data_IF_210746208403
#
_entry.id   IF_210746208403
#
_cell.length_a   1.000
_cell.length_b   1.000
_cell.length_c   1.000
_cell.angle_alpha   90.00
_cell.angle_beta   90.00
_cell.angle_gamma   90.00
#
_symmetry.space_group_name_H-M   'P 1'
#
loop_
_entity.id
_entity.type
_entity.pdbx_description
1 polymer ?
#
# COMPACT_ATOMS: atom_id res chain seq x y z
N UNK A 1 -71.78 18.97 -18.05
CA UNK A 1 -70.80 19.79 -17.72
C UNK A 1 -69.40 18.51 -17.47
N UNK A 2 -68.30 18.23 -17.58
CA UNK A 2 -67.68 17.75 -17.49
C UNK A 2 -66.18 18.91 -16.57
N UNK A 3 -66.30 18.23 -15.31
CA UNK A 3 -65.13 18.93 -14.10
C UNK A 3 -63.67 18.43 -14.55
N UNK A 4 -63.11 19.30 -14.91
CA UNK A 4 -61.83 19.39 -15.85
C UNK A 4 -61.11 18.87 -13.93
N UNK A 5 -60.88 17.74 -13.90
CA UNK A 5 -59.20 17.43 -13.19
C UNK A 5 -58.24 17.80 -13.21
N UNK A 6 -57.98 18.90 -12.45
CA UNK A 6 -56.87 19.90 -12.56
C UNK A 6 -55.88 18.87 -11.52
N UNK A 7 -54.86 18.27 -12.39
CA UNK A 7 -53.82 17.39 -12.12
C UNK A 7 -52.94 18.67 -10.75
N UNK A 8 -53.01 17.89 -9.50
CA UNK A 8 -52.17 18.49 -8.40
C UNK A 8 -51.14 19.48 -8.92
N UNK A 9 -50.99 20.70 -7.99
CA UNK A 9 -49.43 21.59 -8.48
C UNK A 9 -48.77 21.10 -7.99
N UNK A 10 -47.79 20.89 -8.80
CA UNK A 10 -46.43 20.63 -8.87
C UNK A 10 -45.92 21.47 -8.04
N UNK A 11 -45.65 22.60 -8.12
CA UNK A 11 -45.09 23.70 -7.12
C UNK A 11 -45.46 23.37 -5.58
N UNK A 12 -46.68 23.10 -5.58
CA UNK A 12 -47.12 22.75 -4.00
C UNK A 12 -46.96 21.66 -3.49
N UNK A 13 -46.78 20.33 -4.62
CA UNK A 13 -46.13 18.61 -4.58
C UNK A 13 -44.68 19.06 -4.29
N UNK A 14 -44.00 19.95 -4.41
CA UNK A 14 -42.35 20.29 -4.35
C UNK A 14 -42.45 20.63 -2.77
N UNK A 15 -43.09 21.68 -2.63
CA UNK A 15 -42.85 22.59 -1.23
C UNK A 15 -43.15 21.51 -0.22
N UNK A 16 -44.17 20.95 -0.52
CA UNK A 16 -44.51 20.08 0.55
C UNK A 16 -43.42 18.70 0.61
N UNK A 17 -42.96 18.04 -0.25
CA UNK A 17 -41.95 17.36 -0.37
C UNK A 17 -40.53 17.74 0.63
N UNK A 18 -40.18 19.15 -0.08
CA UNK A 18 -39.50 19.79 0.45
C UNK A 18 -39.37 19.95 2.16
N UNK A 19 -40.48 20.18 2.91
CA UNK A 19 -40.77 20.15 4.33
C UNK A 19 -40.67 19.05 4.88
N UNK A 20 -41.65 17.61 3.71
CA UNK A 20 -41.36 16.39 4.48
C UNK A 20 -39.81 15.80 5.13
N UNK A 21 -39.11 16.32 3.86
CA UNK A 21 -37.60 15.92 4.15
C UNK A 21 -37.07 16.73 5.08
N UNK A 22 -37.44 17.84 5.55
CA UNK A 22 -37.03 18.88 6.61
C UNK A 22 -37.26 18.22 8.28
N UNK A 23 -38.63 17.39 7.71
CA UNK A 23 -39.10 16.66 8.86
C UNK A 23 -38.33 15.45 8.71
N UNK A 24 -38.06 14.82 7.74
CA UNK A 24 -37.74 13.17 8.26
C UNK A 24 -36.36 13.57 8.42
N UNK A 25 -35.15 14.72 8.51
CA UNK A 25 -34.12 15.19 8.79
C UNK A 25 -33.97 15.39 10.73
N UNK A 26 -34.77 16.08 10.87
CA UNK A 26 -35.20 16.44 11.74
C UNK A 26 -35.45 14.97 12.77
N UNK A 27 -36.37 14.47 12.24
CA UNK A 27 -36.76 13.16 12.88
C UNK A 27 -36.19 12.03 12.70
N UNK A 28 -35.13 11.89 12.05
CA UNK A 28 -33.64 11.49 11.90
C UNK A 28 -32.60 11.43 12.88
N UNK A 29 -32.45 12.59 12.78
CA UNK A 29 -31.55 13.33 14.22
C UNK A 29 -31.76 12.88 15.54
N UNK A 30 -33.39 13.35 15.76
CA UNK A 30 -33.87 12.68 17.23
C UNK A 30 -34.27 11.28 16.97
N UNK A 31 -34.19 10.79 16.28
CA UNK A 31 -34.14 9.01 16.73
C UNK A 31 -32.46 8.43 16.69
N UNK A 32 -31.43 9.42 16.47
CA UNK A 32 -30.17 9.11 16.30
C UNK A 32 -29.82 9.76 17.80
N UNK A 33 -30.02 10.69 18.70
CA UNK A 33 -29.98 11.31 19.56
C UNK A 33 -30.53 10.21 21.24
N UNK A 34 -31.78 9.68 21.04
CA UNK A 34 -32.17 8.93 21.71
C UNK A 34 -31.74 7.39 21.16
N UNK A 35 -31.16 6.98 20.05
CA UNK A 35 -30.69 6.02 19.99
C UNK A 35 -29.00 5.62 20.81
N UNK A 36 -28.43 7.06 20.88
CA UNK A 36 -27.34 7.31 21.23
C UNK A 36 -27.32 7.43 22.76
N UNK A 37 -28.06 7.91 23.47
CA UNK A 37 -28.53 8.13 24.89
C UNK A 37 -29.28 6.64 25.11
N UNK A 38 -29.81 5.96 24.42
CA UNK A 38 -29.93 4.16 25.01
C UNK A 38 -28.76 3.77 24.98
N UNK A 39 -28.18 3.34 23.96
CA UNK A 39 -26.66 2.92 23.70
C UNK A 39 -25.99 3.76 24.69
N UNK A 40 -25.64 4.49 25.53
CA UNK A 40 -24.82 5.26 26.34
C UNK A 40 -25.40 4.43 27.56
N UNK A 41 -26.80 4.69 27.77
CA UNK A 41 -27.02 3.93 29.43
C UNK A 41 -27.24 1.93 29.15
N UNK A 42 -27.15 1.44 28.30
CA UNK A 42 -26.41 -0.08 28.00
C UNK A 42 -24.79 -0.22 28.35
N UNK A 43 -23.98 0.88 27.70
CA UNK A 43 -23.09 0.46 28.44
C UNK A 43 -22.57 0.89 29.69
N UNK A 44 -23.47 1.56 30.48
CA UNK A 44 -23.58 2.37 31.98
C UNK A 44 -23.35 0.52 32.86
N UNK A 45 -22.50 -0.23 32.51
CA UNK A 45 -22.45 -1.30 33.15
C UNK A 45 -21.61 -2.27 32.37
N UNK A 46 -21.19 -1.43 31.33
CA UNK A 46 -20.57 -2.84 30.62
C UNK A 46 -18.54 -2.88 31.39
N UNK A 47 -18.31 -4.03 31.43
CA UNK A 47 -16.85 -3.96 31.77
C UNK A 47 -16.07 -3.48 30.92
N UNK A 48 -16.26 -1.99 30.78
CA UNK A 48 -14.64 -1.33 29.90
C UNK A 48 -13.71 -1.82 29.84
N UNK A 49 -13.10 -2.51 30.94
CA UNK A 49 -11.57 -2.52 31.16
C UNK A 49 -11.61 -4.18 30.27
N UNK A 50 -12.15 -5.10 30.52
CA UNK A 50 -12.48 -6.65 29.49
C UNK A 50 -12.36 -5.78 27.69
N UNK A 51 -13.92 -5.25 27.98
CA UNK A 51 -13.77 -4.97 26.42
C UNK A 51 -12.60 -3.77 25.68
N UNK A 52 -11.43 -3.24 26.20
CA UNK A 52 -10.69 -2.24 26.12
C UNK A 52 -9.53 -3.47 26.14
N UNK A 53 -9.21 -4.03 27.07
CA UNK A 53 -7.95 -5.72 26.74
C UNK A 53 -8.56 -6.50 25.31
N UNK A 54 -9.67 -6.94 25.03
CA UNK A 54 -10.12 -7.40 23.96
C UNK A 54 -9.47 -7.27 22.70
N UNK A 55 -10.21 -5.64 22.47
CA UNK A 55 -9.80 -4.57 21.53
C UNK A 55 -8.62 -4.38 20.87
N UNK A 56 -7.57 -4.32 22.15
CA UNK A 56 -5.82 -3.95 22.11
C UNK A 56 -5.33 -5.29 21.73
N UNK A 57 -5.95 -6.23 22.18
CA UNK A 57 -5.86 -8.03 21.82
C UNK A 57 -5.88 -8.05 20.37
N UNK A 58 -7.09 -8.32 19.84
CA UNK A 58 -7.45 -7.73 18.41
C UNK A 58 -6.98 -6.70 17.53
N UNK A 59 -6.65 -5.55 18.08
CA UNK A 59 -5.31 -5.01 16.99
C UNK A 59 -4.16 -5.59 17.22
N UNK A 60 -3.48 -5.88 18.16
CA UNK A 60 -2.58 -6.34 17.86
C UNK A 60 -2.03 -7.78 17.06
N UNK A 61 -3.13 -9.08 16.92
CA UNK A 61 -3.53 -9.71 16.23
C UNK A 61 -3.59 -9.16 14.54
N UNK A 62 -4.46 -8.41 14.49
CA UNK A 62 -4.73 -7.35 13.29
C UNK A 62 -3.42 -6.95 12.43
N UNK A 63 -2.47 -6.31 13.44
CA UNK A 63 -1.44 -5.66 13.31
C UNK A 63 -0.04 -6.66 13.03
N UNK A 64 -0.12 -8.12 13.65
CA UNK A 64 0.77 -9.05 13.26
C UNK A 64 0.20 -9.80 11.88
N UNK A 65 -1.43 -9.75 11.50
CA UNK A 65 -1.99 -10.54 10.59
C UNK A 65 -1.70 -9.70 9.25
N UNK A 66 -1.45 -8.33 9.24
CA UNK A 66 -0.83 -7.19 8.62
C UNK A 66 0.49 -7.28 8.29
N UNK A 67 1.16 -7.41 9.26
CA UNK A 67 2.30 -7.32 8.71
C UNK A 67 2.73 -8.70 8.64
N UNK A 68 2.08 -10.13 8.61
CA UNK A 68 2.85 -11.21 8.14
C UNK A 68 2.21 -11.21 6.50
N UNK A 69 1.12 -10.27 6.46
CA UNK A 69 0.13 -10.36 5.21
C UNK A 69 0.97 -10.03 3.97
N UNK A 70 1.83 -8.12 4.61
CA UNK A 70 2.84 -7.55 3.91
C UNK A 70 4.40 -8.65 3.40
N UNK A 71 4.84 -9.10 4.61
CA UNK A 71 5.92 -9.76 4.47
C UNK A 71 5.97 -10.65 3.21
N UNK A 72 4.68 -11.60 3.56
CA UNK A 72 3.98 -12.51 2.64
C UNK A 72 3.80 -11.99 1.27
N UNK A 73 3.65 -10.94 1.17
CA UNK A 73 3.65 -10.31 -0.29
C UNK A 73 4.64 -9.56 -0.83
N UNK A 74 5.61 -9.38 0.03
CA UNK A 74 6.94 -9.11 -0.30
C UNK A 74 7.34 -10.30 -0.38
N UNK A 75 7.65 -11.90 -0.26
CA UNK A 75 8.23 -12.98 -0.80
C UNK A 75 7.41 -13.25 -1.59
N UNK A 76 6.48 -13.02 -2.06
CA UNK A 76 5.70 -13.54 -3.21
C UNK A 76 6.57 -12.60 -4.76
N UNK A 77 6.39 -11.77 -4.44
CA UNK A 77 7.42 -10.83 -5.16
C UNK A 77 8.72 -11.04 -5.90
N UNK A 78 8.92 -11.33 -4.55
CA UNK A 78 10.83 -11.84 -4.69
C UNK A 78 10.98 -13.16 -5.48
N UNK A 79 9.90 -14.04 -5.29
CA UNK A 79 9.93 -15.45 -5.34
C UNK A 79 9.61 -15.13 -7.14
N UNK A 80 8.75 -14.61 -7.28
CA UNK A 80 8.10 -14.16 -8.55
C UNK A 80 9.17 -13.56 -9.51
N UNK A 81 10.16 -12.81 -9.15
CA UNK A 81 11.21 -11.99 -10.08
C UNK A 81 12.22 -13.35 -10.29
N UNK A 82 12.72 -14.05 -9.01
CA UNK A 82 13.48 -14.93 -9.44
C UNK A 82 13.05 -16.29 -10.25
N UNK A 83 12.07 -16.58 -10.26
CA UNK A 83 11.44 -17.06 -11.16
C UNK A 83 10.99 -16.62 -12.59
N UNK A 84 10.91 -15.55 -13.19
CA UNK A 84 11.20 -14.94 -14.04
C UNK A 84 12.52 -14.92 -14.36
N UNK A 85 13.62 -14.87 -13.48
CA UNK A 85 15.45 -14.57 -13.89
C UNK A 85 15.41 -16.32 -14.33
N UNK A 86 15.41 -17.18 -13.71
CA UNK A 86 15.15 -18.59 -13.82
C UNK A 86 15.02 -19.16 -15.18
N UNK A 87 13.61 -18.33 -15.39
CA UNK A 87 13.28 -18.25 -17.01
C UNK A 87 13.92 -17.79 -18.66
N UNK A 88 14.56 -16.34 -17.66
CA UNK A 88 15.06 -15.61 -18.34
C UNK A 88 16.73 -16.51 -18.90
N UNK A 89 17.13 -17.17 -17.78
CA UNK A 89 18.35 -17.50 -17.87
C UNK A 89 18.31 -19.35 -18.94
N UNK A 90 17.10 -19.79 -18.53
CA UNK A 90 16.75 -21.21 -19.74
C UNK A 90 16.48 -20.56 -20.92
N UNK A 91 15.94 -19.48 -21.30
CA UNK A 91 15.61 -19.04 -22.43
C UNK A 91 17.29 -18.25 -22.93
N UNK A 92 18.45 -18.07 -22.19
CA UNK A 92 19.41 -17.88 -22.69
C UNK A 92 20.13 -19.04 -23.08
N UNK A 93 19.93 -20.05 -22.20
CA UNK A 93 20.80 -21.24 -22.09
C UNK A 93 20.35 -22.13 -23.60
N UNK A 94 18.73 -21.74 -23.97
CA UNK A 94 18.60 -22.57 -25.01
C UNK A 94 18.73 -21.77 -26.06
N UNK A 95 18.67 -20.35 -26.19
CA UNK A 95 19.69 -19.62 -27.84
C UNK A 95 20.71 -19.82 -27.41
N UNK A 96 21.74 -19.90 -26.58
CA UNK A 96 22.98 -20.37 -26.57
C UNK A 96 23.35 -21.86 -27.45
N UNK A 97 22.22 -22.61 -26.86
CA UNK A 97 22.02 -24.47 -27.27
C UNK A 97 21.40 -24.17 -29.14
N UNK A 98 20.95 -23.38 -29.19
CA UNK A 98 19.99 -22.80 -30.59
C UNK A 98 21.24 -22.50 -31.71
N UNK A 99 21.94 -21.63 -31.07
CA UNK A 99 23.23 -20.95 -31.99
C UNK A 99 24.35 -22.42 -31.38
N UNK A 100 24.85 -23.09 -30.99
CA UNK A 100 25.21 -23.69 -31.07
C UNK A 100 25.38 -25.07 -31.60
N UNK A 101 23.77 -25.10 -31.79
CA UNK A 101 23.36 -26.28 -33.26
C UNK A 101 23.76 -26.16 -34.49
N UNK A 102 24.17 -25.31 -34.95
CA UNK A 102 23.67 -24.59 -36.46
C UNK A 102 25.87 -24.89 -36.62
N UNK A 103 26.67 -24.86 -35.57
CA UNK A 103 27.80 -24.71 -35.68
C UNK A 103 28.59 -26.11 -35.70
N UNK A 104 27.78 -27.09 -34.65
CA UNK A 104 27.63 -28.78 -34.42
C UNK A 104 26.97 -29.42 -35.62
N UNK A 105 26.02 -28.81 -36.07
CA UNK A 105 25.54 -29.21 -37.56
C UNK A 105 26.18 -29.34 -38.75
N UNK A 106 27.55 -28.45 -38.97
CA UNK A 106 28.59 -28.18 -39.73
C UNK A 106 29.69 -29.07 -39.67
N UNK A 107 29.88 -28.80 -38.46
CA UNK A 107 31.33 -30.41 -37.74
C UNK A 107 31.17 -31.74 -38.18
N UNK A 108 29.70 -32.16 -37.90
CA UNK A 108 29.58 -33.53 -38.17
C UNK A 108 30.53 -33.98 -39.47
N UNK A 109 31.44 -34.39 -39.76
CA UNK A 109 32.46 -34.91 -40.91
C UNK A 109 31.65 -36.07 -41.40
N UNK A 110 31.81 -35.98 -42.70
CA UNK A 110 30.96 -37.51 -43.51
C UNK A 110 32.17 -38.09 -43.67
N UNK A 111 32.22 -39.33 -42.22
CA UNK A 111 33.17 -39.95 -42.67
C UNK A 111 32.28 -41.30 -41.78
N UNK A 112 32.66 -42.34 -42.71
CA UNK A 112 32.26 -43.94 -42.20
C UNK A 112 32.12 -44.50 -40.93
N UNK A 113 31.47 -45.38 -40.70
CA UNK A 113 31.81 -45.99 -39.73
C UNK A 113 33.45 -47.31 -39.22
N UNK A 114 33.50 -47.14 -38.51
CA UNK A 114 34.61 -48.22 -38.12
C UNK A 114 35.55 -48.03 -37.29
N UNK A 115 35.18 -49.02 -35.78
CA UNK A 115 36.54 -49.31 -34.81
C UNK A 115 36.23 -49.16 -33.84
N UNK A 116 36.46 -49.82 -32.39
CA UNK A 116 36.93 -50.27 -30.98
C UNK A 116 38.55 -49.07 -31.17
N UNK A 117 38.44 -48.99 -29.90
CA UNK A 117 39.84 -48.37 -29.38
C UNK A 117 39.84 -47.93 -28.21
N UNK A 118 40.06 -48.56 -27.44
CA UNK A 118 40.38 -48.62 -25.57
C UNK A 118 41.05 -47.04 -25.49
N UNK A 119 40.90 -46.55 -24.73
CA UNK A 119 41.74 -45.36 -23.51
C UNK A 119 41.11 -45.23 -22.65
N UNK A 120 41.48 -45.87 -21.15
CA UNK A 120 41.43 -45.52 -20.03
C UNK A 120 42.62 -44.09 -19.93
N UNK A 121 42.08 -42.63 -19.19
CA UNK A 121 42.61 -41.76 -18.81
C UNK A 121 42.15 -40.99 -17.53
N UNK A 122 41.86 -41.85 -16.27
CA UNK A 122 43.09 -41.70 -14.90
C UNK A 122 43.27 -39.94 -15.39
N UNK A 123 43.07 -39.54 -13.69
CA UNK A 123 43.90 -38.24 -13.23
C UNK A 123 43.17 -37.40 -13.40
N UNK A 124 41.83 -36.60 -13.08
CA UNK A 124 42.26 -34.92 -12.27
C UNK A 124 42.12 -34.74 -11.20
N UNK A 125 42.96 -34.31 -10.23
CA UNK A 125 42.96 -34.42 -8.71
C UNK A 125 42.11 -33.75 -7.84
N UNK A 126 40.71 -34.40 -7.26
CA UNK A 126 40.06 -33.89 -6.08
C UNK A 126 40.77 -33.16 -5.12
N UNK A 127 40.95 -32.07 -5.54
CA UNK A 127 41.35 -31.08 -4.69
C UNK A 127 40.71 -31.33 -2.90
N UNK A 128 41.19 -31.93 -2.33
CA UNK A 128 40.59 -32.14 -0.63
C UNK A 128 40.73 -30.73 0.25
N UNK A 129 39.89 -30.47 0.71
CA UNK A 129 39.95 -29.57 1.69
C UNK A 129 40.50 -30.05 3.12
N UNK A 130 41.62 -30.26 3.73
CA UNK A 130 41.77 -30.56 4.81
C UNK A 130 41.30 -29.06 6.03
N UNK A 131 39.79 -29.90 6.31
CA UNK A 131 38.92 -29.12 7.47
C UNK A 131 40.15 -29.79 8.72
N UNK A 132 41.36 -29.44 9.80
CA UNK A 132 41.11 -29.87 10.40
C UNK A 132 40.58 -29.18 11.43
N UNK A 133 39.21 -30.11 11.97
CA UNK A 133 38.69 -30.45 13.04
C UNK A 133 39.65 -30.36 14.15
N UNK A 134 40.07 -29.44 14.90
CA UNK A 134 41.05 -29.10 15.93
C UNK A 134 40.19 -28.61 17.03
N UNK A 135 39.45 -29.83 17.88
CA UNK A 135 38.97 -29.86 19.06
C UNK A 135 39.15 -28.68 20.04
N UNK A 136 39.27 -27.75 20.37
CA UNK A 136 39.71 -26.92 21.40
C UNK A 136 39.04 -27.38 22.75
N UNK A 137 39.79 -27.94 23.42
CA UNK A 137 38.86 -28.93 24.83
C UNK A 137 38.50 -27.38 25.50
N UNK A 138 37.04 -27.31 25.82
CA UNK A 138 36.55 -26.65 26.77
C UNK A 138 37.15 -26.19 27.90
N UNK A 139 37.98 -26.51 28.54
CA UNK A 139 38.93 -25.90 29.17
C UNK A 139 39.66 -24.91 29.23
N UNK A 140 39.89 -24.73 27.80
CA UNK A 140 41.19 -23.76 27.44
C UNK A 140 40.62 -22.10 26.47
N UNK A 141 39.39 -22.93 26.58
CA UNK A 141 38.49 -21.82 26.42
C UNK A 141 38.23 -20.70 27.55
N UNK A 142 37.54 -21.70 29.00
CA UNK A 142 37.67 -21.15 30.09
C UNK A 142 38.61 -20.38 30.91
N UNK A 143 40.03 -20.80 30.30
CA UNK A 143 41.22 -20.45 30.65
C UNK A 143 41.95 -19.06 30.31
N UNK A 144 41.26 -18.89 28.50
CA UNK A 144 41.51 -17.90 27.81
C UNK A 144 40.91 -16.20 28.42
N UNK A 145 39.21 -17.14 28.68
CA UNK A 145 38.15 -15.92 29.68
C UNK A 145 38.93 -15.82 30.61
N UNK A 146 39.33 -16.64 31.32
CA UNK A 146 39.14 -16.18 32.97
C UNK A 146 41.15 -14.94 33.26
N UNK A 147 41.87 -15.29 32.03
CA UNK A 147 42.87 -14.87 31.86
C UNK A 147 42.39 -13.32 31.27
N UNK A 148 42.02 -13.28 30.26
CA UNK A 148 40.99 -12.08 29.34
C UNK A 148 40.21 -11.16 30.93
N UNK A 149 39.56 -11.49 32.06
CA UNK A 149 38.80 -11.17 32.66
C UNK A 149 39.53 -10.53 34.04
N UNK A 150 40.94 -11.15 34.37
CA UNK A 150 41.80 -10.84 34.80
C UNK A 150 42.27 -9.42 34.51
N UNK A 151 42.75 -9.35 33.04
CA UNK A 151 43.09 -8.88 32.69
C UNK A 151 42.80 -7.16 32.48
N UNK A 152 41.35 -7.22 31.90
CA UNK A 152 40.28 -6.46 32.63
C UNK A 152 40.25 -5.82 33.50
N UNK A 153 40.44 -6.54 35.03
CA UNK A 153 39.92 -5.90 36.35
C UNK A 153 40.73 -5.57 36.81
N UNK A 154 42.28 -5.62 36.02
CA UNK A 154 43.45 -4.57 37.14
C UNK A 154 43.63 -3.00 36.24
N UNK A 155 42.48 -2.75 35.63
CA UNK A 155 42.81 -0.89 34.90
C UNK A 155 41.90 -0.39 35.65
N UNK A 156 42.86 0.70 36.91
CA UNK A 156 41.44 1.70 37.61
C UNK A 156 41.19 2.57 36.47
N UNK A 157 39.72 2.25 36.32
CA UNK A 157 38.86 2.83 35.50
C UNK A 157 38.63 4.30 35.85
N UNK A 158 38.64 5.33 34.68
CA UNK A 158 38.30 6.63 34.67
C UNK A 158 37.18 7.25 35.53
N UNK A 159 36.92 6.77 36.52
CA UNK A 159 35.49 7.61 37.53
C UNK A 159 36.47 8.35 38.26
N UNK A 160 37.08 8.86 37.97
CA UNK A 160 37.49 9.97 39.13
C UNK A 160 37.54 11.55 38.45
N UNK A 161 36.76 12.32 37.31
CA UNK A 161 37.02 13.25 37.13
C UNK A 161 35.63 13.87 36.86
N UNK A 162 35.56 14.61 38.06
CA UNK A 162 34.09 15.00 38.75
C UNK A 162 34.44 16.58 37.83
N UNK A 163 33.75 16.74 36.57
CA UNK A 163 33.45 17.96 35.65
C UNK A 163 32.27 18.71 36.45
N UNK A 164 32.31 19.81 37.05
CA UNK A 164 31.32 20.56 37.17
C UNK A 164 30.58 20.82 36.05
N UNK A 165 29.37 20.61 36.09
CA UNK A 165 28.27 20.42 34.62
C UNK A 165 27.59 21.92 34.94
N UNK A 166 28.46 23.35 34.46
CA UNK A 166 27.61 24.48 34.37
C UNK A 166 27.43 24.53 32.94
N UNK A 167 27.22 23.35 32.09
CA UNK A 167 26.96 23.68 30.28
C UNK A 167 25.77 24.11 30.36
N UNK A 168 25.64 25.50 30.12
CA UNK A 168 24.51 26.22 29.25
C UNK A 168 24.20 25.13 28.00
N UNK A 169 22.97 24.96 27.76
CA UNK A 169 22.16 24.27 27.07
C UNK A 169 22.58 25.05 25.83
N UNK A 170 22.96 25.04 24.45
CA UNK A 170 22.88 25.61 23.46
C UNK A 170 21.05 25.78 23.10
N UNK A 171 20.89 27.34 23.25
CA UNK A 171 19.41 27.57 22.86
C UNK A 171 18.69 26.80 21.21
N UNK A 172 20.19 26.68 20.66
CA UNK A 172 19.33 26.54 18.86
C UNK A 172 18.90 25.08 18.89
N UNK A 173 19.47 24.40 19.74
CA UNK A 173 18.49 22.73 20.23
C UNK A 173 17.36 22.70 20.65
N UNK A 174 16.83 23.69 21.20
CA UNK A 174 15.47 23.59 21.64
C UNK A 174 14.60 24.57 20.96
N UNK A 175 14.71 24.53 19.20
CA UNK A 175 13.89 24.41 18.11
C UNK A 175 13.74 23.74 17.65
N UNK A 176 13.28 22.57 18.72
CA UNK A 176 12.26 21.81 18.34
C UNK A 176 10.94 21.93 17.58
N UNK A 177 11.53 21.85 16.29
CA UNK A 177 10.67 21.37 15.06
C UNK A 177 9.79 20.51 15.10
N UNK A 178 8.64 20.68 16.22
CA UNK A 178 7.69 20.08 16.44
C UNK A 178 7.31 18.74 15.64
N UNK A 179 7.98 17.84 14.57
CA UNK A 179 7.89 17.52 13.26
C UNK A 179 8.47 16.38 13.27
N UNK A 180 8.29 15.25 14.42
CA UNK A 180 9.22 14.34 14.38
C UNK A 180 7.71 12.90 13.49
N UNK A 181 8.27 13.26 12.05
CA UNK A 181 7.26 12.25 11.24
C UNK A 181 7.67 10.78 11.75
N UNK A 182 7.25 9.66 12.48
CA UNK A 182 7.57 8.97 13.24
C UNK A 182 6.61 8.05 12.11
N UNK A 183 5.59 8.48 10.95
CA UNK A 183 5.46 7.67 10.06
C UNK A 183 5.49 8.02 8.33
N UNK A 184 5.46 7.42 7.53
CA UNK A 184 5.72 7.55 5.76
C UNK A 184 4.50 8.57 5.61
N UNK A 185 3.30 8.90 6.28
CA UNK A 185 2.42 9.37 5.98
C UNK A 185 2.43 11.13 6.65
N UNK A 186 2.92 10.47 7.60
CA UNK A 186 3.22 12.13 8.76
C UNK A 186 4.29 13.04 7.63
N UNK A 187 5.33 11.92 7.48
CA UNK A 187 6.74 12.66 6.52
C UNK A 187 6.18 13.29 5.50
N UNK A 188 5.39 12.65 4.56
CA UNK A 188 4.68 13.09 3.31
C UNK A 188 3.70 14.20 3.73
N UNK A 189 3.36 14.48 4.62
CA UNK A 189 2.31 15.46 5.07
C UNK A 189 2.85 17.21 5.50
N UNK A 190 3.81 17.08 6.34
CA UNK A 190 4.78 17.55 6.74
C UNK A 190 5.91 18.64 5.84
N UNK A 191 5.82 17.61 4.59
CA UNK A 191 6.88 18.29 3.64
C UNK A 191 5.95 18.75 2.17
N UNK A 192 4.42 18.67 2.31
CA UNK A 192 3.41 19.10 1.85
C UNK A 192 3.10 20.26 1.95
N UNK A 193 4.30 21.16 1.53
CA UNK A 193 4.23 22.98 2.05
C UNK A 193 3.45 22.76 0.17
N UNK A 194 1.63 23.07 0.54
CA UNK A 194 0.91 23.92 -0.52
C UNK A 194 0.07 22.89 -1.35
N UNK A 195 -0.30 21.48 -0.62
CA UNK A 195 -0.96 20.38 -1.49
C UNK A 195 -2.55 19.89 -0.78
N UNK A 196 -2.93 21.27 0.14
CA UNK A 196 -3.86 21.34 0.79
C UNK A 196 -5.10 21.13 -0.50
N UNK A 197 -5.46 20.50 -1.27
CA UNK A 197 -6.84 20.05 -1.35
C UNK A 197 -7.49 20.95 -2.20
N UNK A 198 -7.08 22.34 -2.70
CA UNK A 198 -7.62 23.18 -4.24
C UNK A 198 -7.07 22.70 -5.44
N UNK A 199 -7.41 21.54 -5.94
CA UNK A 199 -7.08 21.57 -6.81
C UNK A 199 -7.76 22.56 -7.69
N UNK A 200 -5.82 23.19 -8.55
CA UNK A 200 -6.44 24.14 -9.36
C UNK A 200 -6.96 23.82 -11.15
N UNK A 201 -7.15 22.77 -11.16
CA UNK A 201 -7.36 22.04 -12.65
C UNK A 201 -9.24 21.66 -11.95
N UNK A 202 -10.12 22.48 -12.87
CA UNK A 202 -11.44 22.05 -13.32
C UNK A 202 -11.34 20.81 -14.21
N UNK A 203 -10.19 20.54 -15.04
CA UNK A 203 -10.37 19.53 -15.98
C UNK A 203 -9.76 18.31 -15.65
N UNK A 204 -8.91 18.33 -14.07
CA UNK A 204 -8.48 17.05 -13.73
C UNK A 204 -9.76 16.85 -13.01
N UNK A 205 -10.48 17.56 -12.21
CA UNK A 205 -11.85 17.46 -11.83
C UNK A 205 -12.69 16.40 -12.57
N UNK A 206 -13.24 17.50 -13.63
CA UNK A 206 -14.02 16.89 -14.84
C UNK A 206 -13.95 15.54 -15.42
N UNK A 207 -12.43 15.29 -15.39
CA UNK A 207 -12.76 13.97 -15.55
C UNK A 207 -12.37 12.81 -14.33
N UNK A 208 -12.03 13.24 -13.45
CA UNK A 208 -12.68 12.43 -12.06
C UNK A 208 -13.88 12.16 -11.85
N UNK A 209 -14.11 13.61 -12.23
CA UNK A 209 -16.24 13.41 -12.44
C UNK A 209 -16.58 12.73 -13.18
N UNK A 210 -16.29 13.00 -14.13
CA UNK A 210 -17.05 12.13 -15.47
C UNK A 210 -16.97 10.88 -15.71
N UNK A 211 -15.41 10.22 -14.36
CA UNK A 211 -15.35 8.33 -14.45
C UNK A 211 -16.27 8.41 -13.39
N UNK A 212 -16.51 9.41 -12.06
CA UNK A 212 -17.53 8.76 -11.38
C UNK A 212 -18.89 8.98 -11.41
N UNK A 213 -19.39 9.23 -12.41
CA UNK A 213 -20.50 9.74 -13.42
C UNK A 213 -21.07 8.56 -14.56
N UNK A 214 -19.57 7.63 -15.21
CA UNK A 214 -19.31 6.66 -16.07
C UNK A 214 -19.94 5.82 -15.54
N UNK A 215 -19.30 5.24 -14.03
CA UNK A 215 -19.42 4.21 -13.15
C UNK A 215 -20.79 4.15 -12.47
N UNK A 216 -21.73 5.46 -12.41
CA UNK A 216 -22.67 5.27 -11.45
C UNK A 216 -23.98 5.66 -13.30
N UNK A 217 -23.84 5.93 -13.73
CA UNK A 217 -24.59 5.71 -15.45
C UNK A 217 -24.61 4.65 -16.55
N UNK A 218 -23.68 4.12 -16.37
CA UNK A 218 -23.20 3.26 -17.44
C UNK A 218 -23.92 2.28 -17.73
N UNK A 219 -24.32 1.29 -16.04
CA UNK A 219 -25.53 0.29 -15.82
C UNK A 219 -26.77 0.99 -16.38
N UNK A 220 -26.99 1.87 -15.77
CA UNK A 220 -28.73 2.64 -16.41
C UNK A 220 -29.08 2.61 -17.98
N UNK A 221 -27.88 3.29 -18.16
CA UNK A 221 -27.99 3.46 -19.92
C UNK A 221 -28.01 2.39 -20.74
N UNK A 222 -27.39 1.33 -20.34
CA UNK A 222 -27.52 -0.35 -20.03
C UNK A 222 -28.73 -1.19 -20.50
N UNK A 223 -29.55 -0.32 -19.38
CA UNK A 223 -30.59 -1.14 -19.03
C UNK A 223 -31.91 -0.77 -19.82
N UNK A 224 -31.53 0.68 -20.02
CA UNK A 224 -32.18 2.12 -20.72
C UNK A 224 -32.55 1.38 -22.30
N UNK A 225 -31.35 1.14 -22.95
CA UNK A 225 -30.99 0.87 -24.15
C UNK A 225 -30.29 -0.32 -24.41
N UNK A 226 -30.76 -1.43 -24.39
CA UNK A 226 -30.26 -2.82 -24.59
C UNK A 226 -29.90 -3.22 -26.36
N UNK A 227 -28.46 -3.72 -25.97
CA UNK A 227 -27.86 -3.96 -27.40
C UNK A 227 -27.25 -2.70 -28.29
N UNK A 228 -27.28 -1.41 -27.83
CA UNK A 228 -26.25 -0.18 -28.32
C UNK A 228 -24.40 -0.96 -28.54
N UNK A 229 -23.87 -0.21 -28.82
CA UNK A 229 -22.39 -0.24 -29.13
C UNK A 229 -21.62 0.25 -28.10
N UNK A 230 -20.49 -0.08 -27.50
CA UNK A 230 -19.87 0.73 -26.14
C UNK A 230 -19.47 2.23 -26.82
N UNK A 231 -19.38 2.31 -27.73
CA UNK A 231 -18.96 3.72 -28.74
C UNK A 231 -20.26 4.85 -28.51
N UNK A 232 -21.29 3.96 -28.97
CA UNK A 232 -22.68 4.84 -28.70
C UNK A 232 -23.20 5.00 -27.04
N UNK A 233 -22.78 3.67 -26.35
CA UNK A 233 -23.20 4.78 -24.61
C UNK A 233 -22.61 5.39 -24.34
N UNK A 234 -21.11 5.62 -24.64
CA UNK A 234 -19.47 6.66 -24.48
C UNK A 234 -20.32 8.04 -24.50
N UNK A 235 -20.83 7.68 -26.36
CA UNK A 235 -21.90 9.34 -26.69
C UNK A 235 -22.91 9.81 -26.20
N UNK A 236 -23.90 8.88 -25.71
CA UNK A 236 -25.07 9.53 -24.78
C UNK A 236 -24.67 9.61 -23.25
N UNK A 237 -23.44 9.05 -22.76
CA UNK A 237 -22.82 9.38 -21.54
C UNK A 237 -21.97 10.87 -21.49
N UNK A 238 -21.71 11.18 -22.74
CA UNK A 238 -20.96 12.53 -22.99
C UNK A 238 -21.77 13.56 -23.01
N UNK A 239 -23.18 13.55 -23.75
CA UNK A 239 -24.29 13.78 -24.15
C UNK A 239 -25.09 14.18 -22.53
N UNK A 240 -24.76 13.37 -21.83
CA UNK A 240 -25.68 13.70 -20.06
C UNK A 240 -24.87 14.51 -19.49
N UNK A 241 -23.25 13.72 -19.53
CA UNK A 241 -22.57 14.77 -18.91
C UNK A 241 -22.67 15.99 -18.97
N UNK A 242 -22.76 16.20 -20.16
CA UNK A 242 -22.19 18.10 -20.65
C UNK A 242 -23.36 18.68 -20.09
N UNK A 243 -24.37 18.09 -20.05
CA UNK A 243 -26.10 18.70 -19.56
C UNK A 243 -26.29 18.54 -17.77
N UNK A 244 -25.34 17.61 -17.19
CA UNK A 244 -25.20 17.09 -15.72
C UNK A 244 -24.70 18.56 -15.19
N UNK A 245 -25.82 18.73 -13.70
CA UNK A 245 -24.99 19.51 -12.91
C UNK A 245 -23.90 19.00 -12.11
N UNK A 246 -23.64 17.54 -11.72
CA UNK A 246 -22.08 17.07 -11.45
C UNK A 246 -21.04 17.48 -12.17
N UNK A 247 -21.25 18.54 -13.60
CA UNK A 247 -19.81 18.98 -14.42
C UNK A 247 -18.96 19.63 -13.83
N UNK A 248 -18.24 19.80 -13.26
CA UNK A 248 -17.32 20.74 -12.60
C UNK A 248 -16.96 22.44 -13.57
N UNK A 249 -17.44 21.73 -14.83
CA UNK A 249 -17.48 22.90 -15.87
C UNK A 249 -18.99 23.93 -16.19
N UNK A 250 -19.68 23.29 -15.37
CA UNK A 250 -20.99 24.00 -15.22
C UNK A 250 -21.21 24.43 -14.36
N UNK A 251 -20.30 23.78 -12.98
CA UNK A 251 -20.16 25.13 -12.06
C UNK A 251 -19.58 26.17 -12.09
N UNK A 252 -20.29 27.43 -11.37
CA UNK A 252 -19.03 28.61 -11.84
C UNK A 252 -17.97 28.41 -11.10
N UNK A 253 -16.91 28.42 -11.87
CA UNK A 253 -15.51 28.14 -11.14
C UNK A 253 -15.23 29.83 -10.96
N UNK A 254 -14.90 30.48 -9.82
CA UNK A 254 -14.52 31.51 -9.43
C UNK A 254 -13.40 31.74 -10.42
N UNK A 255 -13.38 32.87 -11.24
CA UNK A 255 -12.12 33.25 -12.31
C UNK A 255 -10.88 33.49 -11.13
N UNK A 256 -9.80 32.72 -11.55
CA UNK A 256 -8.51 33.13 -10.76
C UNK A 256 -7.90 34.61 -10.86
N UNK A 257 -9.07 35.73 -11.17
CA UNK A 257 -8.27 37.41 -10.84
C UNK A 257 -9.95 38.03 -10.27
N UNK A 258 -10.68 37.03 -9.39
CA UNK A 258 -11.59 37.53 -8.86
C UNK A 258 -11.07 37.61 -7.41
N UNK A 259 -10.70 39.52 -7.27
CA UNK A 259 -9.87 39.66 -6.06
C UNK A 259 -10.97 39.68 -4.96
N UNK A 260 -10.36 39.86 -4.18
CA UNK A 260 -10.72 39.36 -2.34
C UNK A 260 -11.90 40.41 -1.78
#
# INVERSE_FOLDING_TARGET
>A
MAKKQGGVNTKVEAAKAKKASGKAVKDAAKAAADAAAEAAEWSKGSDVRADKRRQEEERKRAEQEAKKAEKQKLLALEEHALNEDKHAIRKQKKAIKEVAKPWEEALKPAAKKNNRGSKKLSGFGAFQTDDANVQLTQAEMAALREAETARMAGKPGKKAIKFENTFQANRNRELDESTEARSLDAALELLSVGDKEIEKHPERRAKAAYKAFEEVMLPQIKEDYPGLKLSQYKHKLSEMWRRSPENPLNQESLAYNAKK
#
